data_IF_348482768669
#
_entry.id   IF_348482768669
#
_cell.length_a   1.000
_cell.length_b   1.000
_cell.length_c   1.000
_cell.angle_alpha   90.00
_cell.angle_beta   90.00
_cell.angle_gamma   90.00
#
_symmetry.space_group_name_H-M   'P 1'
#
loop_
_entity.id
_entity.type
_entity.pdbx_description
1 polymer ?
#
# COMPACT_ATOMS: atom_id res chain seq x y z
N UNK A 1 -11.82 7.34 -61.35
CA UNK A 1 -10.93 6.96 -60.54
C UNK A 1 -11.11 8.54 -59.11
N UNK A 2 -11.74 7.61 -58.30
CA UNK A 2 -12.32 8.62 -57.25
C UNK A 2 -10.54 8.67 -56.09
N UNK A 3 -10.06 9.87 -56.11
CA UNK A 3 -9.18 10.36 -55.14
C UNK A 3 -9.75 10.12 -53.77
N UNK A 4 -8.80 9.02 -53.16
CA UNK A 4 -8.60 9.56 -51.72
C UNK A 4 -8.19 10.60 -50.86
N UNK A 5 -9.17 11.03 -50.15
CA UNK A 5 -8.61 12.25 -49.09
C UNK A 5 -8.28 11.77 -47.64
N UNK A 6 -6.52 11.45 -47.94
CA UNK A 6 -6.06 11.38 -46.73
C UNK A 6 -6.14 12.64 -45.58
N UNK A 7 -6.62 11.94 -44.61
CA UNK A 7 -6.80 12.80 -43.96
C UNK A 7 -5.62 13.56 -43.43
N UNK A 8 -5.27 14.93 -42.87
CA UNK A 8 -3.44 15.41 -42.63
C UNK A 8 -3.65 14.62 -41.10
N UNK A 9 -2.01 14.12 -40.87
CA UNK A 9 -1.30 12.84 -40.03
C UNK A 9 -1.25 14.54 -38.74
N UNK A 10 -1.23 15.97 -38.94
CA UNK A 10 -1.29 16.27 -37.95
C UNK A 10 -2.22 16.98 -36.77
N UNK A 11 -3.89 16.41 -37.56
CA UNK A 11 -4.53 16.40 -36.17
C UNK A 11 -4.44 15.56 -35.04
N UNK A 12 -4.39 14.11 -35.62
CA UNK A 12 -3.69 13.40 -34.51
C UNK A 12 -2.62 13.87 -33.22
N UNK A 13 -1.60 14.60 -33.12
CA UNK A 13 -0.70 14.78 -32.95
C UNK A 13 -0.93 16.26 -32.34
N UNK A 14 -2.09 17.24 -32.24
CA UNK A 14 -2.41 18.83 -32.31
C UNK A 14 -3.70 18.10 -30.66
N UNK A 15 -4.22 16.88 -30.96
CA UNK A 15 -5.21 16.28 -29.86
C UNK A 15 -4.25 15.29 -28.72
N UNK A 16 -3.24 15.23 -28.56
CA UNK A 16 -2.42 14.76 -27.57
C UNK A 16 -2.37 15.93 -26.53
N UNK A 17 -2.61 17.00 -26.37
CA UNK A 17 -2.23 18.02 -25.95
C UNK A 17 -2.98 19.17 -24.87
N UNK A 18 -3.76 18.18 -24.57
CA UNK A 18 -4.98 18.20 -23.10
C UNK A 18 -5.27 17.35 -21.94
N UNK A 19 -4.34 16.17 -21.87
CA UNK A 19 -5.05 15.52 -20.24
C UNK A 19 -3.99 16.65 -19.35
N UNK A 20 -5.16 16.98 -18.26
CA UNK A 20 -4.92 17.73 -17.36
C UNK A 20 -4.24 16.34 -15.97
N UNK A 21 -4.24 15.53 -16.59
CA UNK A 21 -3.72 14.09 -15.09
C UNK A 21 -1.83 14.75 -15.23
N UNK A 22 -1.49 15.40 -13.91
CA UNK A 22 -0.26 15.69 -14.19
C UNK A 22 1.15 14.68 -14.31
N UNK A 23 1.81 14.35 -15.38
CA UNK A 23 2.97 13.04 -15.38
C UNK A 23 3.60 12.71 -13.78
N UNK A 24 3.76 13.36 -13.37
CA UNK A 24 4.66 13.47 -12.22
C UNK A 24 3.99 13.01 -11.25
N UNK A 25 2.69 12.37 -11.30
CA UNK A 25 1.66 11.79 -9.95
C UNK A 25 2.36 9.80 -10.39
N UNK A 26 2.11 9.69 -11.75
CA UNK A 26 2.25 8.54 -12.45
C UNK A 26 3.64 7.85 -11.69
N UNK A 27 4.11 7.36 -10.75
CA UNK A 27 5.72 7.03 -10.50
C UNK A 27 5.94 5.85 -11.02
N UNK A 28 7.17 5.24 -10.86
CA UNK A 28 7.33 4.02 -11.42
C UNK A 28 6.42 2.66 -10.96
N UNK A 29 6.05 2.56 -9.56
CA UNK A 29 5.28 1.71 -8.85
C UNK A 29 3.64 1.96 -8.05
N UNK A 30 3.63 3.51 -8.23
CA UNK A 30 2.19 3.97 -7.44
C UNK A 30 2.25 5.45 -8.12
N UNK A 31 1.11 5.81 -7.80
CA UNK A 31 0.57 7.22 -8.34
C UNK A 31 0.71 7.88 -6.88
N UNK A 32 0.77 9.10 -6.69
CA UNK A 32 0.93 10.23 -6.01
C UNK A 32 0.90 11.36 -5.59
N UNK A 33 0.32 12.07 -5.07
CA UNK A 33 0.19 13.50 -5.51
C UNK A 33 -0.71 14.46 -4.15
N UNK A 34 -0.05 15.67 -4.31
CA UNK A 34 -0.91 16.80 -3.65
C UNK A 34 -1.88 16.98 -3.47
N UNK A 35 -3.03 16.59 -2.14
CA UNK A 35 -4.76 16.79 -2.30
C UNK A 35 -5.24 17.78 -3.08
N UNK A 36 -6.12 17.97 -3.41
CA UNK A 36 -6.38 19.40 -3.95
C UNK A 36 -6.22 19.88 -5.06
N UNK A 37 -4.42 20.11 -5.49
CA UNK A 37 -3.93 20.26 -6.77
C UNK A 37 -3.62 18.85 -7.45
N UNK A 38 -2.99 17.73 -7.39
CA UNK A 38 -2.94 16.86 -8.59
C UNK A 38 -3.82 15.59 -8.40
N UNK A 39 -4.49 15.52 -6.93
CA UNK A 39 -5.10 14.55 -6.60
C UNK A 39 -6.56 15.35 -5.78
N UNK A 40 -7.38 15.50 -6.94
CA UNK A 40 -8.74 16.03 -7.23
C UNK A 40 -10.15 14.87 -7.09
N UNK A 41 -10.70 15.26 -6.40
CA UNK A 41 -11.92 14.10 -6.56
C UNK A 41 -12.15 13.53 -8.45
N UNK A 42 -12.40 14.57 -9.06
CA UNK A 42 -12.45 14.02 -10.30
C UNK A 42 -11.39 13.91 -10.98
N UNK A 43 -10.06 13.83 -11.16
CA UNK A 43 -9.06 13.41 -11.73
C UNK A 43 -8.89 11.67 -10.60
N UNK A 44 -9.14 11.10 -9.63
CA UNK A 44 -9.05 10.36 -8.48
C UNK A 44 -10.39 9.26 -9.14
N UNK A 45 -11.70 9.86 -9.42
CA UNK A 45 -12.75 9.02 -10.22
C UNK A 45 -12.29 8.43 -11.80
N UNK A 46 -11.74 9.65 -12.35
CA UNK A 46 -10.94 9.39 -13.85
C UNK A 46 -9.92 8.33 -13.58
N UNK A 47 -9.31 8.11 -12.55
CA UNK A 47 -7.96 7.07 -12.22
C UNK A 47 -8.77 6.34 -12.11
N UNK A 48 -9.90 5.71 -11.13
CA UNK A 48 -10.69 4.96 -10.57
C UNK A 48 -11.32 3.98 -12.20
N UNK A 49 -11.97 4.69 -12.75
CA UNK A 49 -12.73 3.94 -14.02
C UNK A 49 -11.16 3.41 -14.87
N UNK A 50 -10.02 4.24 -15.04
CA UNK A 50 -9.10 3.11 -16.05
C UNK A 50 -8.36 2.00 -15.08
N UNK A 51 -8.31 2.17 -13.77
CA UNK A 51 -8.16 0.46 -12.83
C UNK A 51 -9.22 -0.34 -13.13
N UNK A 52 -10.28 0.19 -13.13
CA UNK A 52 -12.03 -0.85 -13.19
C UNK A 52 -12.04 -1.77 -14.33
N UNK A 53 -11.66 -0.13 -15.44
CA UNK A 53 -10.96 -1.27 -16.57
C UNK A 53 -10.14 -2.29 -17.23
N UNK A 54 -8.99 -1.97 -16.43
CA UNK A 54 -7.79 -2.91 -16.67
C UNK A 54 -8.28 -4.00 -15.84
N UNK A 55 -8.86 -3.88 -15.18
CA UNK A 55 -9.50 -5.27 -13.96
C UNK A 55 -10.01 -6.01 -15.05
N UNK A 56 -11.38 -5.15 -15.40
CA UNK A 56 -11.96 -5.99 -16.33
C UNK A 56 -11.53 -6.78 -17.61
N UNK A 57 -10.94 -5.87 -18.35
CA UNK A 57 -9.25 -6.40 -19.48
C UNK A 57 -8.23 -7.39 -19.46
N UNK A 58 -8.72 -7.93 -17.80
CA UNK A 58 -7.60 -9.19 -17.31
C UNK A 58 -8.20 -10.10 -17.25
N UNK A 59 -10.09 -10.04 -17.33
CA UNK A 59 -10.72 -10.74 -16.55
C UNK A 59 -11.24 -11.10 -15.42
N UNK A 60 -10.83 -9.64 -14.43
CA UNK A 60 -11.12 -9.80 -12.70
C UNK A 60 -12.28 -8.79 -12.90
N UNK A 61 -13.28 -9.21 -12.57
CA UNK A 61 -14.87 -8.17 -12.56
C UNK A 61 -14.81 -7.91 -10.79
N UNK A 62 -14.16 -8.23 -9.85
CA UNK A 62 -13.22 -7.74 -8.52
C UNK A 62 -12.50 -7.28 -8.41
N UNK A 63 -12.72 -6.27 -7.22
CA UNK A 63 -10.76 -5.75 -7.15
C UNK A 63 -11.33 -5.34 -5.46
N UNK A 64 -10.06 -5.94 -4.30
CA UNK A 64 -10.09 -5.27 -3.41
C UNK A 64 -10.02 -4.05 -3.12
N UNK A 65 -10.36 -3.37 -2.34
CA UNK A 65 -10.62 -2.31 -1.82
C UNK A 65 -10.09 -1.95 -0.74
N UNK A 66 -9.30 -1.24 -0.05
CA UNK A 66 -8.77 -0.51 1.26
C UNK A 66 -8.09 0.70 1.01
N UNK A 67 -8.14 1.53 2.24
CA UNK A 67 -8.05 2.94 2.34
C UNK A 67 -7.02 3.05 3.71
N UNK A 68 -5.73 3.99 3.57
CA UNK A 68 -5.93 4.65 5.04
C UNK A 68 -6.40 5.76 5.41
N UNK A 69 -5.59 6.40 6.90
CA UNK A 69 -6.30 7.03 8.18
C UNK A 69 -6.12 8.05 7.84
N UNK A 70 -5.97 8.85 6.39
CA UNK A 70 -5.70 10.30 6.12
C UNK A 70 -6.41 11.07 6.29
N UNK A 71 -7.04 12.27 6.55
CA UNK A 71 -8.27 13.57 6.43
C UNK A 71 -8.67 13.02 4.85
N UNK A 72 -7.77 13.18 4.04
CA UNK A 72 -8.47 13.19 2.48
C UNK A 72 -8.94 11.97 2.07
N UNK A 73 -8.29 10.89 3.05
CA UNK A 73 -8.95 9.49 2.44
C UNK A 73 -10.90 9.16 1.94
N UNK A 74 -11.77 9.69 3.05
CA UNK A 74 -12.86 9.28 2.90
C UNK A 74 -13.36 10.17 1.89
N UNK A 75 -13.14 11.23 0.90
CA UNK A 75 -13.39 11.91 -0.21
C UNK A 75 -13.03 10.94 -1.31
N UNK A 76 -11.28 11.15 -1.20
CA UNK A 76 -10.69 10.61 -2.40
C UNK A 76 -11.11 9.01 -2.44
N UNK A 77 -11.23 7.98 -1.61
CA UNK A 77 -12.00 6.77 -1.75
C UNK A 77 -13.58 6.96 -1.79
N UNK A 78 -14.14 7.61 -1.89
CA UNK A 78 -15.56 7.91 -2.27
C UNK A 78 -15.31 7.65 -3.70
N UNK A 79 -14.78 9.21 -4.11
CA UNK A 79 -14.24 9.56 -5.66
C UNK A 79 -14.31 8.09 -6.64
N UNK A 80 -12.55 7.30 -5.92
CA UNK A 80 -12.03 6.19 -6.73
C UNK A 80 -12.81 5.74 -6.95
N UNK A 81 -13.87 4.85 -6.03
CA UNK A 81 -14.21 4.01 -5.72
C UNK A 81 -15.59 3.81 -7.07
N UNK A 82 -16.32 5.07 -6.75
CA UNK A 82 -17.19 5.46 -7.67
C UNK A 82 -16.69 5.37 -9.60
N UNK A 83 -15.54 5.64 -9.78
CA UNK A 83 -14.76 5.67 -10.27
C UNK A 83 -14.54 3.92 -11.34
N UNK A 84 -13.98 3.14 -10.37
CA UNK A 84 -14.20 1.63 -10.66
C UNK A 84 -15.31 1.17 -10.65
N UNK A 85 -16.28 1.40 -9.72
CA UNK A 85 -17.68 1.27 -10.14
C UNK A 85 -18.22 1.01 -11.80
N UNK A 86 -17.93 2.48 -11.92
CA UNK A 86 -18.52 3.42 -13.48
C UNK A 86 -18.08 2.68 -14.27
N UNK A 87 -16.93 2.15 -14.52
CA UNK A 87 -16.05 1.09 -15.48
C UNK A 87 -17.15 -0.80 -15.44
N UNK A 88 -18.01 -0.75 -14.33
CA UNK A 88 -18.53 -1.96 -14.26
C UNK A 88 -17.90 -3.32 -13.07
N UNK A 89 -16.54 -3.18 -13.03
CA UNK A 89 -16.19 -3.60 -11.84
C UNK A 89 -16.82 -3.82 -10.89
N UNK A 90 -16.66 -4.75 -10.07
CA UNK A 90 -17.31 -4.46 -8.46
C UNK A 90 -15.89 -4.16 -7.24
N UNK A 91 -16.40 -4.20 -6.08
CA UNK A 91 -15.42 -3.78 -5.29
C UNK A 91 -16.00 -4.63 -4.31
N UNK A 92 -14.95 -5.32 -3.90
CA UNK A 92 -14.51 -5.99 -2.18
C UNK A 92 -14.10 -5.13 -1.33
N UNK A 93 -14.79 -4.53 -0.59
CA UNK A 93 -14.19 -2.93 0.85
C UNK A 93 -14.05 -3.69 1.48
N UNK A 94 -12.64 -3.62 2.15
CA UNK A 94 -11.57 -3.62 2.94
C UNK A 94 -11.78 -2.50 4.19
N UNK A 95 -12.00 -1.41 4.49
CA UNK A 95 -12.52 -0.57 4.86
C UNK A 95 -11.12 0.05 5.04
N UNK A 96 -11.34 0.60 6.02
CA UNK A 96 -10.03 1.52 6.71
C UNK A 96 -8.33 0.36 7.35
N UNK A 97 -7.83 0.32 6.74
CA UNK A 97 -6.88 -0.23 6.68
C UNK A 97 -5.42 -0.32 6.66
N UNK A 98 -4.44 -1.33 7.13
CA UNK A 98 -2.83 -0.75 6.60
C UNK A 98 -2.89 -2.01 5.44
N UNK A 99 -1.78 -1.19 4.31
CA UNK A 99 -1.43 -1.83 3.34
C UNK A 99 -1.04 -3.14 3.53
N UNK A 100 -0.17 -4.13 4.32
CA UNK A 100 -0.16 -5.41 4.67
C UNK A 100 -1.32 -5.72 4.29
N UNK A 101 -2.75 -5.82 4.80
CA UNK A 101 -3.81 -6.08 4.80
C UNK A 101 -4.44 -6.62 3.63
N UNK A 102 -4.18 -5.44 2.48
CA UNK A 102 -4.75 -5.88 1.02
C UNK A 102 -3.43 -6.78 0.64
N UNK A 103 -2.31 -6.65 0.98
CA UNK A 103 -1.43 -8.38 0.26
C UNK A 103 -1.74 -9.22 0.76
N UNK A 104 -2.13 -8.88 1.85
CA UNK A 104 -2.60 -10.88 2.70
C UNK A 104 -4.15 -11.25 1.86
N UNK A 105 -5.18 -10.40 1.50
CA UNK A 105 -6.06 -10.55 1.30
C UNK A 105 -6.39 -10.98 -0.25
N UNK A 106 -4.88 -10.28 -1.10
CA UNK A 106 -4.82 -10.88 -2.50
C UNK A 106 -4.13 -12.06 -2.63
N UNK A 107 -4.07 -12.61 -1.53
CA UNK A 107 -2.97 -14.13 -1.44
C UNK A 107 -3.50 -15.03 -0.94
N UNK A 108 -5.00 -14.66 0.01
CA UNK A 108 -5.78 -15.81 0.63
C UNK A 108 -7.07 -16.02 0.41
N UNK A 109 -7.36 -14.97 -0.40
CA UNK A 109 -9.04 -15.11 -0.70
C UNK A 109 -8.59 -15.27 -2.47
N UNK A 110 -10.61 -15.29 -3.28
CA UNK A 110 -9.92 -15.44 -4.39
C UNK A 110 -9.89 -14.59 -5.63
N UNK A 111 -9.57 -13.17 -4.12
CA UNK A 111 -9.72 -12.12 -5.44
C UNK A 111 -7.83 -11.71 -5.17
N UNK A 112 -7.47 -12.06 -6.32
CA UNK A 112 -6.12 -11.49 -6.58
C UNK A 112 -5.45 -10.17 -7.24
N UNK A 113 -6.21 -9.45 -7.34
CA UNK A 113 -5.99 -8.13 -7.62
C UNK A 113 -7.09 -7.07 -6.42
N UNK A 114 -6.29 -5.70 -6.03
CA UNK A 114 -6.45 -4.69 -5.26
C UNK A 114 -5.98 -3.06 -5.32
N UNK A 115 -6.37 -2.38 -4.88
CA UNK A 115 -6.23 -0.97 -4.74
C UNK A 115 -6.21 -0.33 -3.03
N UNK A 116 -5.40 -0.19 -2.89
CA UNK A 116 -5.27 1.07 -1.53
C UNK A 116 -4.81 2.50 -2.04
N UNK A 117 -5.78 3.27 -0.96
CA UNK A 117 -5.74 4.63 -1.20
C UNK A 117 -4.60 4.96 -0.27
N UNK A 118 -3.33 5.70 -0.13
CA UNK A 118 -2.25 6.18 0.64
C UNK A 118 -1.30 6.75 0.03
N UNK A 119 -1.04 7.60 0.94
CA UNK A 119 0.49 7.91 0.31
C UNK A 119 1.75 7.71 1.46
N UNK A 120 1.37 6.24 2.10
CA UNK A 120 2.77 5.81 3.40
C UNK A 120 3.41 6.77 4.17
N UNK A 121 4.61 6.66 4.09
CA UNK A 121 5.29 7.74 5.01
C UNK A 121 5.65 9.43 4.48
N UNK A 122 4.47 9.87 3.04
CA UNK A 122 4.36 11.08 2.78
C UNK A 122 3.56 11.94 3.83
N UNK A 123 4.04 13.74 3.85
CA UNK A 123 3.02 14.13 4.43
C UNK A 123 1.62 14.39 4.41
N UNK A 124 1.10 15.07 5.55
CA UNK A 124 -0.27 14.91 5.41
C UNK A 124 -1.33 15.46 4.81
N UNK A 125 -1.24 16.42 3.67
CA UNK A 125 -1.29 17.36 2.46
C UNK A 125 -1.08 16.00 0.84
N UNK A 126 -0.56 15.27 1.19
CA UNK A 126 -0.41 14.23 0.43
C UNK A 126 -1.40 12.59 0.41
N UNK A 127 -1.68 12.39 -0.56
CA UNK A 127 -2.59 11.14 -0.79
C UNK A 127 -1.54 10.03 -2.33
N UNK A 128 -2.65 8.81 -2.34
CA UNK A 128 -2.03 8.29 -3.52
C UNK A 128 -2.41 6.99 -3.64
N UNK A 129 -2.43 6.29 -4.48
CA UNK A 129 -2.68 4.68 -5.24
C UNK A 129 -1.64 3.49 -5.03
N UNK A 130 -1.87 2.63 -4.57
CA UNK A 130 -0.99 1.34 -4.76
C UNK A 130 -2.01 0.78 -5.45
N UNK A 131 -1.67 -0.48 -6.45
CA UNK A 131 -2.38 -1.18 -7.53
C UNK A 131 -1.70 -2.27 -6.69
N UNK A 132 -2.32 -3.49 -6.87
CA UNK A 132 -1.66 -5.04 -6.88
C UNK A 132 -3.04 -5.25 -7.83
N UNK A 133 -1.69 -6.23 -9.35
CA UNK A 133 -3.08 -6.99 -9.90
C UNK A 133 -2.43 -8.26 -10.14
N UNK A 134 -2.84 -9.59 -9.72
CA UNK A 134 -2.49 -10.94 -9.98
C UNK A 134 -1.22 -11.08 -8.88
N UNK A 135 -1.45 -11.01 -7.66
CA UNK A 135 -0.98 -10.69 -6.82
C UNK A 135 0.49 -9.97 -6.29
N UNK A 136 0.76 -9.35 -7.63
CA UNK A 136 2.02 -8.28 -8.05
C UNK A 136 1.97 -6.87 -8.15
N UNK A 137 3.09 -5.83 -7.46
CA UNK A 137 2.64 -4.43 -8.10
C UNK A 137 2.47 -4.24 -9.16
N UNK A 138 2.22 -3.18 -9.62
CA UNK A 138 2.25 -2.78 -11.31
C UNK A 138 3.23 -1.89 -11.51
N UNK A 139 4.29 -2.57 -12.47
CA UNK A 139 5.13 -2.33 -13.44
C UNK A 139 5.59 -0.32 -14.13
N UNK A 140 6.16 0.17 -13.86
CA UNK A 140 6.37 1.78 -14.49
C UNK A 140 5.57 1.43 -15.78
N UNK A 141 5.58 0.94 -16.98
CA UNK A 141 4.99 1.03 -17.89
C UNK A 141 3.32 0.62 -17.72
N UNK A 142 3.10 -0.38 -16.76
CA UNK A 142 1.19 -1.00 -16.81
C UNK A 142 0.82 0.84 -15.60
N UNK A 143 1.22 1.74 -14.86
CA UNK A 143 0.86 2.68 -14.04
C UNK A 143 0.88 4.40 -15.33
N UNK A 144 1.72 3.43 -16.25
CA UNK A 144 1.65 4.96 -17.44
C UNK A 144 0.80 4.39 -18.08
N UNK A 145 0.28 3.05 -18.68
CA UNK A 145 -0.95 2.82 -18.70
C UNK A 145 -2.20 3.00 -18.86
N UNK A 146 -2.34 2.89 -17.01
CA UNK A 146 -3.41 3.55 -16.59
C UNK A 146 -3.56 5.28 -16.60
N UNK A 147 -2.47 5.90 -16.75
CA UNK A 147 -2.71 7.35 -16.91
C UNK A 147 -3.37 7.59 -18.43
N UNK A 148 -2.50 6.94 -19.41
CA UNK A 148 -3.00 6.91 -21.09
C UNK A 148 -4.52 6.63 -20.91
N UNK A 149 -5.44 5.33 -20.17
CA UNK A 149 -6.50 5.11 -19.70
C UNK A 149 -7.29 6.29 -19.29
N UNK A 150 -7.20 6.96 -18.01
CA UNK A 150 -7.80 7.59 -17.77
C UNK A 150 -7.79 9.08 -18.24
N UNK A 151 -6.87 9.55 -19.12
CA UNK A 151 -6.81 10.30 -19.98
C UNK A 151 -7.61 10.54 -21.27
N UNK A 152 -7.90 9.06 -21.58
CA UNK A 152 -8.92 8.59 -22.81
C UNK A 152 -10.14 8.90 -22.09
N UNK A 153 -10.21 8.41 -20.93
CA UNK A 153 -11.86 8.88 -20.43
C UNK A 153 -12.45 9.94 -19.84
N UNK A 154 -11.62 10.93 -19.93
CA UNK A 154 -11.67 11.91 -19.52
C UNK A 154 -12.10 12.73 -20.38
N UNK A 155 -11.63 12.45 -21.67
CA UNK A 155 -12.01 13.31 -23.38
C UNK A 155 -13.46 12.19 -23.43
N UNK A 156 -13.76 10.96 -23.36
CA UNK A 156 -14.61 10.23 -23.66
C UNK A 156 -15.15 9.53 -22.53
N UNK A 157 -16.13 10.07 -21.87
CA UNK A 157 -16.22 9.61 -20.71
C UNK A 157 -18.08 8.29 -21.37
N UNK A 158 -18.20 8.59 -22.37
CA UNK A 158 -18.56 7.49 -23.29
C UNK A 158 -18.54 6.05 -23.15
N UNK A 159 -17.24 6.09 -22.96
CA UNK A 159 -16.26 4.71 -23.29
C UNK A 159 -15.67 3.99 -22.19
N UNK A 160 -16.41 4.72 -20.97
CA UNK A 160 -15.68 4.31 -19.47
C UNK A 160 -16.30 2.71 -19.70
N UNK A 161 -17.25 2.20 -20.23
CA UNK A 161 -18.03 1.11 -20.11
C UNK A 161 -18.53 0.67 -21.11
N UNK A 162 -18.54 -0.66 -21.23
CA UNK A 162 -19.43 -1.51 -22.54
C UNK A 162 -20.97 -1.35 -21.79
N UNK A 163 -21.61 -0.89 -23.04
CA UNK A 163 -23.31 -0.25 -23.33
C UNK A 163 -24.03 -1.66 -22.63
N UNK A 164 -24.11 -2.84 -22.38
CA UNK A 164 -24.38 -3.90 -21.89
C UNK A 164 -23.90 -3.89 -20.71
N UNK A 165 -22.94 -3.48 -19.96
CA UNK A 165 -22.20 -4.09 -19.05
C UNK A 165 -22.92 -3.03 -17.61
N UNK A 166 -23.40 -3.68 -16.55
CA UNK A 166 -23.82 -2.95 -15.57
C UNK A 166 -22.86 -2.22 -14.88
N UNK A 167 -23.53 -1.28 -13.91
CA UNK A 167 -22.84 -0.81 -13.19
C UNK A 167 -22.03 -1.77 -12.09
N UNK A 168 -20.78 -1.79 -11.83
CA UNK A 168 -20.43 -2.60 -10.40
C UNK A 168 -21.42 -2.43 -9.46
N UNK A 169 -21.08 -3.14 -8.30
CA UNK A 169 -21.35 -3.11 -6.82
C UNK A 169 -20.64 -3.69 -5.92
N UNK A 170 -20.76 -2.53 -5.01
CA UNK A 170 -19.69 -2.48 -3.53
C UNK A 170 -20.11 -3.38 -2.15
N UNK A 171 -19.41 -4.17 -1.95
CA UNK A 171 -19.75 -5.13 -0.97
C UNK A 171 -18.58 -5.16 0.17
N UNK A 172 -18.94 -5.27 1.26
CA UNK A 172 -17.55 -5.41 2.90
C UNK A 172 -16.95 -6.58 3.03
N UNK A 173 -15.52 -6.60 3.23
CA UNK A 173 -15.16 -7.63 3.57
C UNK A 173 -14.45 -7.54 4.95
N UNK A 174 -14.40 -7.98 6.03
CA UNK A 174 -13.48 -7.85 7.21
C UNK A 174 -12.66 -9.18 6.96
N UNK A 175 -11.42 -8.66 6.70
CA UNK A 175 -10.44 -9.42 6.70
C UNK A 175 -9.26 -9.51 8.02
N UNK A 176 -9.40 -8.81 8.71
CA UNK A 176 -9.09 -8.45 9.98
C UNK A 176 -8.59 -9.55 10.76
N UNK A 177 -10.07 -10.56 11.43
CA UNK A 177 -9.24 -11.49 11.85
C UNK A 177 -8.60 -12.13 11.11
N UNK A 178 -9.15 -12.53 9.98
CA UNK A 178 -8.20 -13.51 9.28
C UNK A 178 -6.69 -13.41 9.33
N UNK A 179 -6.12 -12.19 9.36
CA UNK A 179 -4.84 -11.76 9.28
C UNK A 179 -4.36 -11.94 10.55
N UNK A 180 -4.80 -11.63 11.74
CA UNK A 180 -4.66 -11.70 12.86
C UNK A 180 -3.95 -13.45 13.04
N UNK A 181 -5.31 -13.95 13.07
CA UNK A 181 -5.45 -15.46 12.77
C UNK A 181 -4.20 -16.38 12.34
N UNK A 182 -3.83 -15.79 11.09
CA UNK A 182 -2.65 -16.14 10.12
C UNK A 182 -1.36 -16.03 11.27
N UNK A 183 -1.31 -14.66 11.42
CA UNK A 183 0.17 -14.63 12.16
C UNK A 183 0.30 -15.30 13.58
N UNK A 184 -0.75 -15.38 14.43
CA UNK A 184 -0.54 -16.16 15.79
C UNK A 184 -0.26 -17.92 15.09
N UNK A 185 -0.73 -18.35 13.93
CA UNK A 185 -0.69 -19.57 13.35
C UNK A 185 1.27 -19.77 13.55
N UNK A 186 1.45 -18.75 12.07
CA UNK A 186 3.11 -19.00 12.06
C UNK A 186 3.89 -18.56 13.31
N UNK A 187 3.92 -17.59 13.80
CA UNK A 187 4.62 -16.94 14.93
C UNK A 187 4.46 -17.29 16.76
N UNK A 188 5.27 -17.68 16.96
CA UNK A 188 5.50 -18.69 18.43
C UNK A 188 6.39 -17.83 19.05
N UNK A 189 6.36 -16.93 19.78
CA UNK A 189 6.90 -16.52 20.93
C UNK A 189 7.73 -17.41 21.89
N UNK A 190 8.94 -17.78 22.38
CA UNK A 190 9.30 -18.64 23.35
C UNK A 190 9.20 -17.83 24.64
N UNK A 191 8.77 -16.42 24.85
CA UNK A 191 8.27 -16.28 26.41
C UNK A 191 7.77 -14.88 25.85
N UNK A 192 6.89 -14.43 26.66
CA UNK A 192 6.16 -12.66 26.37
C UNK A 192 7.35 -12.05 26.17
N UNK A 193 7.02 -11.16 25.36
CA UNK A 193 8.25 -9.86 25.49
C UNK A 193 7.15 -8.34 26.10
N UNK A 194 7.85 -7.62 26.41
CA UNK A 194 6.72 -6.18 26.49
C UNK A 194 7.48 -5.57 25.47
N UNK A 195 6.25 -4.95 24.82
CA UNK A 195 6.40 -4.34 23.23
C UNK A 195 6.19 -2.52 23.47
N UNK A 196 6.83 -1.74 23.40
CA UNK A 196 6.30 -0.55 23.02
C UNK A 196 5.69 -0.05 21.77
N UNK A 197 4.86 0.07 20.81
CA UNK A 197 4.23 -0.09 19.62
C UNK A 197 3.89 1.35 18.96
N UNK A 198 4.87 2.28 18.35
CA UNK A 198 4.67 3.29 17.64
C UNK A 198 3.60 3.42 16.58
N UNK A 199 2.49 4.14 16.11
CA UNK A 199 1.89 3.87 15.01
C UNK A 199 1.87 5.53 14.68
N UNK A 200 2.81 6.42 15.07
CA UNK A 200 2.48 7.93 14.86
C UNK A 200 1.07 8.09 14.74
N UNK A 201 0.01 7.79 14.99
CA UNK A 201 -1.32 8.55 14.86
C UNK A 201 -1.68 7.90 13.48
N UNK A 202 -1.03 6.92 13.02
CA UNK A 202 -1.39 6.28 11.16
C UNK A 202 -2.36 4.61 11.45
N UNK A 203 -2.60 4.67 10.48
CA UNK A 203 -3.62 2.57 10.31
C UNK A 203 -3.47 2.23 11.09
N UNK A 204 -1.75 1.79 11.11
CA UNK A 204 -1.14 0.28 12.07
C UNK A 204 -1.89 0.47 13.40
N UNK A 205 -1.91 1.77 13.39
CA UNK A 205 -2.73 1.47 15.23
C UNK A 205 -4.10 0.42 15.79
N UNK A 206 -4.89 0.55 13.95
CA UNK A 206 -6.20 -0.03 14.02
C UNK A 206 -5.77 -1.73 14.12
N UNK A 207 -4.47 -2.08 14.27
CA UNK A 207 -4.36 -3.63 14.14
C UNK A 207 -3.18 -3.77 14.80
N UNK A 208 -1.69 -3.32 14.71
CA UNK A 208 -0.48 -3.54 15.62
C UNK A 208 -0.62 -4.08 17.35
N UNK A 209 -1.49 -3.14 17.95
CA UNK A 209 -1.52 -3.48 19.30
C UNK A 209 -2.29 -4.43 19.32
N UNK A 210 -3.47 -5.26 18.92
CA UNK A 210 -4.24 -6.09 18.79
C UNK A 210 -3.68 -7.17 18.34
N UNK A 211 -2.87 -7.28 17.44
CA UNK A 211 -1.95 -8.59 16.77
C UNK A 211 -0.64 -8.38 18.13
N UNK A 212 0.10 -8.11 18.37
CA UNK A 212 0.96 -8.27 18.98
C UNK A 212 0.35 -8.78 20.68
N UNK A 213 -0.72 -8.32 20.68
CA UNK A 213 -1.55 -8.92 22.42
C UNK A 213 -1.86 -10.29 21.98
N UNK A 214 -2.53 -10.92 20.54
CA UNK A 214 -2.65 -11.97 20.49
C UNK A 214 -1.21 -12.92 20.19
N UNK A 215 -0.19 -12.48 19.75
CA UNK A 215 0.93 -12.88 20.16
C UNK A 215 1.29 -13.12 21.58
N UNK A 216 0.79 -12.93 22.48
CA UNK A 216 1.44 -12.67 24.21
C UNK A 216 1.93 -11.47 24.34
N UNK A 217 2.09 -10.68 23.83
CA UNK A 217 3.14 -10.14 24.21
C UNK A 217 2.21 -8.98 25.08
N UNK A 218 3.25 -7.83 26.13
CA UNK A 218 2.81 -7.01 26.92
C UNK A 218 2.79 -5.72 25.75
N UNK A 219 2.16 -4.62 25.66
CA UNK A 219 1.39 -3.89 24.31
C UNK A 219 1.73 -2.33 25.77
N UNK A 220 2.50 -1.69 25.29
CA UNK A 220 2.31 -0.20 25.41
C UNK A 220 2.07 0.66 24.17
N UNK A 221 0.81 0.77 24.36
CA UNK A 221 0.87 1.79 23.02
C UNK A 221 1.52 3.04 23.11
N UNK A 222 1.84 3.56 21.75
CA UNK A 222 2.70 4.88 21.31
C UNK A 222 2.23 5.55 20.25
N UNK A 223 0.79 6.60 20.35
CA UNK A 223 0.51 7.05 19.25
C UNK A 223 -0.62 5.91 18.35
N UNK A 224 -1.29 5.28 18.88
CA UNK A 224 -2.06 4.41 18.04
C UNK A 224 -3.49 4.81 17.94
N UNK A 225 -3.84 5.84 18.54
CA UNK A 225 -5.30 6.42 18.02
C UNK A 225 -4.79 6.64 16.79
N UNK A 226 -6.03 6.07 15.70
CA UNK A 226 -6.08 7.18 14.56
C UNK A 226 -6.39 8.94 14.46
N UNK A 227 -5.34 9.02 14.05
CA UNK A 227 -5.79 10.52 13.92
C UNK A 227 -4.82 11.31 12.12
N UNK A 228 -5.58 11.23 11.25
CA UNK A 228 -5.04 11.59 9.75
C UNK A 228 -4.66 12.98 10.26
N UNK A 229 -4.43 13.65 11.04
CA UNK A 229 -3.45 15.24 11.08
C UNK A 229 -1.94 14.96 11.32
N UNK A 230 -1.69 13.65 11.84
CA UNK A 230 -0.62 13.13 12.72
C UNK A 230 0.13 13.67 13.64
N UNK A 231 -0.79 14.43 14.58
CA UNK A 231 -0.44 15.73 15.65
C UNK A 231 0.51 15.23 16.71
N UNK A 232 1.63 14.18 16.90
CA UNK A 232 2.67 14.09 17.25
C UNK A 232 3.79 13.69 16.73
N UNK A 233 3.61 13.15 15.77
CA UNK A 233 5.11 12.95 14.54
C UNK A 233 4.66 12.48 13.31
N UNK A 234 5.55 12.95 12.11
CA UNK A 234 5.59 12.43 11.11
C UNK A 234 5.50 11.09 10.85
N UNK A 235 4.70 9.91 10.54
CA UNK A 235 4.92 8.64 10.53
C UNK A 235 5.91 7.67 9.50
N UNK A 236 6.73 7.78 9.53
CA UNK A 236 8.30 8.26 9.29
C UNK A 236 9.08 7.30 10.10
N UNK A 237 9.29 6.41 10.07
CA UNK A 237 10.56 6.10 11.13
C UNK A 237 11.76 5.84 10.56
N UNK A 238 11.79 6.28 9.11
CA UNK A 238 13.21 6.30 8.70
C UNK A 238 14.04 7.81 8.97
N UNK A 239 13.00 8.38 9.53
CA UNK A 239 14.10 9.78 10.54
C UNK A 239 13.93 10.15 12.05
N UNK A 240 15.12 9.79 12.35
CA UNK A 240 15.68 9.33 14.28
C UNK A 240 14.79 10.34 15.07
N UNK A 241 14.19 11.86 14.41
CA UNK A 241 13.44 12.60 15.46
C UNK A 241 12.04 12.36 15.89
N UNK A 242 11.40 11.26 14.89
CA UNK A 242 10.37 11.10 15.02
C UNK A 242 10.20 9.39 16.22
N UNK A 243 11.68 8.79 16.35
CA UNK A 243 11.99 7.87 16.79
C UNK A 243 12.15 8.15 18.84
N UNK A 244 12.28 9.19 19.11
CA UNK A 244 12.25 9.94 20.14
C UNK A 244 11.29 9.60 20.93
N UNK A 245 10.49 9.82 21.57
CA UNK A 245 9.64 8.91 22.05
C UNK A 245 9.34 7.87 22.39
N UNK A 246 9.59 7.04 21.42
CA UNK A 246 9.78 5.24 21.36
C UNK A 246 10.91 4.88 22.22
N UNK A 247 12.00 5.75 21.82
CA UNK A 247 12.89 5.35 22.86
C UNK A 247 13.46 5.99 24.07
N UNK A 248 12.68 6.81 24.87
CA UNK A 248 12.24 7.00 25.86
C UNK A 248 11.23 6.71 26.30
N UNK A 249 10.00 5.71 25.92
CA UNK A 249 9.03 4.80 26.59
C UNK A 249 9.81 3.52 26.57
N UNK A 250 10.56 3.00 25.39
CA UNK A 250 11.41 1.87 25.73
C UNK A 250 11.77 1.67 27.34
N UNK A 251 12.63 2.72 27.38
CA UNK A 251 13.71 2.87 28.61
C UNK A 251 13.05 3.24 29.37
N UNK A 252 12.02 3.87 29.65
CA UNK A 252 10.80 3.85 30.50
C UNK A 252 10.25 2.67 31.41
N UNK A 253 9.82 2.36 30.57
CA UNK A 253 8.67 0.50 30.51
C UNK A 253 9.84 -0.15 30.62
N UNK A 254 11.26 -0.34 30.87
CA UNK A 254 12.51 -1.46 30.67
C UNK A 254 11.69 -2.45 29.46
N UNK A 255 10.86 -1.96 28.47
CA UNK A 255 10.92 -2.88 27.46
C UNK A 255 11.45 -3.60 26.44
N UNK A 256 11.29 -5.10 26.35
CA UNK A 256 11.90 -5.50 25.53
C UNK A 256 12.37 -4.98 23.91
N UNK A 257 11.78 -4.57 23.34
CA UNK A 257 11.66 -3.80 22.16
C UNK A 257 10.68 -2.63 22.28
N UNK A 258 11.34 -1.64 21.39
CA UNK A 258 10.44 -0.65 20.47
C UNK A 258 10.22 -1.26 18.92
N UNK A 259 9.01 -1.00 18.53
CA UNK A 259 8.63 -1.21 17.10
C UNK A 259 8.09 0.35 16.63
N UNK A 260 8.50 0.98 15.42
CA UNK A 260 7.57 2.20 15.04
C UNK A 260 7.25 1.35 13.48
N UNK A 261 6.32 1.81 13.17
CA UNK A 261 5.59 1.83 11.87
C UNK A 261 5.32 2.81 11.21
N UNK A 262 5.40 2.85 9.69
CA UNK A 262 5.19 3.78 8.93
C UNK A 262 3.30 4.00 8.95
N UNK A 263 3.28 5.04 7.82
CA UNK A 263 2.21 5.71 7.70
C UNK A 263 0.76 4.44 7.09
N UNK A 264 1.21 3.70 6.43
CA UNK A 264 0.27 2.44 5.78
C UNK A 264 0.65 1.04 6.75
N UNK A 265 1.82 1.26 7.40
CA UNK A 265 1.95 -0.09 8.10
C UNK A 265 3.04 -1.30 6.92
N UNK A 266 3.45 -0.59 5.99
CA UNK A 266 4.61 -1.90 5.03
C UNK A 266 5.92 -1.38 5.57
N UNK A 267 5.93 -0.59 6.40
CA UNK A 267 8.14 -0.88 6.74
C UNK A 267 7.88 -0.31 8.22
N UNK A 268 8.80 -1.11 8.97
CA UNK A 268 8.93 -1.21 10.36
C UNK A 268 10.24 -0.75 10.53
N UNK A 269 10.68 0.08 11.60
CA UNK A 269 12.42 0.11 12.67
C UNK A 269 11.66 -0.19 13.86
N UNK A 270 13.18 -0.82 14.05
CA UNK A 270 12.91 -1.61 15.80
C UNK A 270 13.98 -0.85 16.64
N UNK A 271 13.86 -0.58 17.82
CA UNK A 271 14.52 -0.36 18.80
C UNK A 271 14.77 -0.66 20.00
N UNK A 272 16.01 -1.52 20.44
CA UNK A 272 16.37 -2.19 21.32
C UNK A 272 15.97 -1.85 22.78
N UNK A 273 16.08 -2.98 23.76
CA UNK A 273 15.67 -2.88 25.41
C UNK A 273 16.86 -1.53 25.71
N UNK A 274 18.12 -1.25 25.32
CA UNK A 274 19.07 -0.37 25.45
C UNK A 274 18.43 1.24 24.81
N UNK A 275 17.58 1.02 23.99
CA UNK A 275 17.16 2.34 23.33
C UNK A 275 17.71 2.59 22.20
N UNK A 276 18.51 1.84 21.30
CA UNK A 276 19.48 1.93 20.00
C UNK A 276 18.28 1.77 18.90
N UNK A 277 17.91 2.30 17.90
CA UNK A 277 17.45 2.66 16.64
C UNK A 277 18.16 1.06 15.93
N UNK A 278 17.92 0.01 15.67
CA UNK A 278 18.26 -0.33 14.91
C UNK A 278 18.51 -0.50 12.90
N UNK A 279 19.86 -0.26 12.37
CA UNK A 279 19.35 0.26 10.99
C UNK A 279 19.16 -1.31 10.77
N UNK A 280 18.19 -0.52 9.33
CA UNK A 280 17.23 -1.92 8.67
C UNK A 280 18.05 -2.96 8.09
N UNK A 281 19.63 -2.84 7.60
CA UNK A 281 20.70 -3.77 6.59
C UNK A 281 20.32 -4.83 8.05
N UNK A 282 20.91 -4.56 9.29
CA UNK A 282 20.95 -5.88 10.55
C UNK A 282 19.71 -6.08 10.94
N UNK A 283 18.48 -5.59 10.77
CA UNK A 283 17.37 -6.64 10.94
C UNK A 283 16.82 -7.34 9.60
N UNK A 284 17.32 -6.96 8.23
CA UNK A 284 17.27 -8.30 7.23
C UNK A 284 18.50 -9.41 7.55
N UNK A 285 19.73 -8.62 7.92
CA UNK A 285 20.43 -9.86 8.47
C UNK A 285 19.69 -10.84 9.27
N UNK A 286 18.94 -10.21 10.03
CA UNK A 286 18.74 -11.19 11.34
C UNK A 286 17.82 -12.48 10.52
N UNK A 287 16.62 -11.17 10.17
CA UNK A 287 15.59 -12.02 9.68
C UNK A 287 15.97 -13.39 8.54
N UNK A 288 17.30 -13.02 7.51
CA UNK A 288 17.88 -14.01 6.76
C UNK A 288 18.28 -15.35 7.82
N UNK A 289 18.87 -15.24 8.87
CA UNK A 289 19.96 -15.62 9.76
C UNK A 289 18.63 -16.74 9.84
N UNK A 290 17.43 -16.36 10.12
CA UNK A 290 16.15 -17.11 10.76
C UNK A 290 15.50 -18.18 9.79
N UNK A 291 15.28 -17.30 8.91
CA UNK A 291 14.17 -18.23 7.57
C UNK A 291 14.93 -18.44 6.60
N UNK A 292 16.15 -18.39 6.38
CA UNK A 292 16.72 -19.23 5.37
C UNK A 292 17.30 -20.82 5.60
N UNK A 293 17.65 -21.03 6.97
CA UNK A 293 17.93 -22.58 7.39
C UNK A 293 16.54 -23.61 7.66
N UNK A 294 15.40 -22.75 7.68
CA UNK A 294 14.03 -23.76 7.33
C UNK A 294 13.74 -24.08 5.58
N UNK A 295 14.08 -22.85 5.21
CA UNK A 295 13.72 -22.83 3.41
C UNK A 295 15.24 -24.32 2.57
N UNK A 296 16.31 -23.81 3.29
CA UNK A 296 17.00 -25.32 2.78
C UNK A 296 16.89 -26.66 3.43
N UNK A 297 16.20 -26.73 4.17
CA UNK A 297 15.91 -28.07 4.97
C UNK A 297 14.67 -28.71 4.33
N UNK A 298 14.00 -28.04 3.08
CA UNK A 298 12.62 -28.14 2.59
C UNK A 298 12.65 -28.58 0.77
N UNK A 299 13.90 -27.84 0.56
CA UNK A 299 14.04 -27.95 -1.35
C UNK A 299 15.01 -28.61 -1.65
N UNK A 300 14.50 -29.70 -2.45
CA UNK A 300 15.72 -30.84 -3.21
C UNK A 300 16.40 -29.69 -4.00
N UNK A 301 16.24 -28.37 -4.48
CA UNK A 301 17.05 -28.06 -5.80
C UNK A 301 16.81 -26.50 -5.68
N UNK A 302 16.06 -25.79 -5.31
CA UNK A 302 16.19 -24.33 -4.92
C UNK A 302 16.99 -23.70 -4.16
N UNK A 303 17.92 -22.91 -4.34
CA UNK A 303 18.18 -21.98 -3.26
C UNK A 303 17.78 -21.09 -3.46
N UNK A 304 17.23 -20.46 -2.41
CA UNK A 304 16.34 -19.38 -1.90
C UNK A 304 16.97 -17.97 -2.36
N UNK A 305 16.20 -16.91 -3.15
CA UNK A 305 17.27 -15.90 -3.29
C UNK A 305 17.12 -14.78 -2.00
N UNK A 306 17.73 -13.86 -1.77
CA UNK A 306 17.48 -13.16 -0.99
C UNK A 306 17.78 -11.48 -2.03
N UNK A 307 16.64 -10.60 -1.61
CA UNK A 307 16.29 -9.63 -2.58
C UNK A 307 16.99 -8.18 -1.77
N UNK A 308 17.52 -7.23 -2.34
CA UNK A 308 18.04 -6.51 -1.12
C UNK A 308 18.13 -5.25 -2.24
N UNK A 309 18.14 -4.06 -1.62
CA UNK A 309 18.81 -2.66 -2.17
C UNK A 309 19.79 -2.94 -2.09
N UNK A 310 20.08 -1.83 -3.35
CA UNK A 310 21.97 -1.23 -3.62
C UNK A 310 22.51 -0.88 -2.68
N UNK A 311 21.86 -0.05 -1.90
CA UNK A 311 21.59 1.12 -0.71
C UNK A 311 22.25 0.48 0.57
N UNK A 312 22.26 -1.29 0.51
CA UNK A 312 22.18 -2.22 2.05
C UNK A 312 23.96 -2.17 1.86
N UNK A 313 24.38 -2.63 3.35
CA UNK A 313 25.71 -2.35 3.40
C UNK A 313 26.12 -2.95 2.86
N UNK A 314 27.62 -3.81 2.80
CA UNK A 314 28.23 -5.08 2.22
C UNK A 314 28.41 -6.04 3.12
N UNK A 315 28.06 -5.94 4.24
CA UNK A 315 27.85 -6.78 5.76
C UNK A 315 26.91 -7.69 5.18
N UNK A 316 25.24 -7.24 4.63
CA UNK A 316 24.30 -8.49 4.19
C UNK A 316 24.82 -9.54 3.16
N UNK A 317 25.86 -8.96 2.27
CA UNK A 317 26.26 -9.62 1.40
C UNK A 317 27.19 -10.81 1.63
N UNK A 318 28.01 -10.35 2.65
CA UNK A 318 28.88 -11.23 3.55
C UNK A 318 28.15 -12.16 4.74
N UNK A 319 26.50 -12.22 4.71
CA UNK A 319 26.09 -12.88 5.54
C UNK A 319 25.13 -13.97 4.47
N UNK A 320 24.70 -13.73 3.53
CA UNK A 320 23.95 -14.71 2.77
C UNK A 320 25.06 -15.62 1.79
#
# INVERSE_FOLDING_TARGET
MPMQHQAPVSDMAQQAASCELPGRMFRAYDIRGIVGRDLTEDNIRVIGQAIGYLALSHGHNEVLFGADGRLSSPSLSAALGEGILDSGCHIIDLGTIPTPLLYFATHTTDYHSGVMLTASHNPADYNGIKIVRERSCLTSEEIQGIREQACFFARRPDKVREPRLPRGSRRALDIMPAYIDRIRQDVKLKRPLRVVVDCGNAVPGLVAPSLYRALGCEVIELYCQLDGSFPNHHPDPTINVNLKDLVAQVKTHSADLGVALDGDGDRVVLVTDQGRVMDTDRLLMLLVDQILPGYCATAEDRRPSVVFDVKCSSLLINRI
#
